data_IF_135581140621
#
_entry.id   IF_135581140621
#
_cell.length_a   1.000
_cell.length_b   1.000
_cell.length_c   1.000
_cell.angle_alpha   90.00
_cell.angle_beta   90.00
_cell.angle_gamma   90.00
#
_symmetry.space_group_name_H-M   'P 1'
#
loop_
_entity.id
_entity.type
_entity.pdbx_description
1 polymer ?
#
# COMPACT_ATOMS: atom_id res chain seq x y z
N UNK A 1 14.56 5.36 4.78
CA UNK A 1 15.39 6.62 5.69
C UNK A 1 14.29 8.07 6.08
N UNK A 2 13.67 8.54 4.89
CA UNK A 2 12.45 9.63 6.29
C UNK A 2 12.07 9.00 6.93
N UNK A 3 10.54 8.04 6.93
CA UNK A 3 10.18 6.88 8.01
C UNK A 3 10.62 6.86 9.42
N UNK A 4 12.15 6.32 8.81
CA UNK A 4 13.05 5.94 10.37
C UNK A 4 13.32 6.94 10.85
N UNK A 5 13.30 8.22 10.69
CA UNK A 5 13.72 9.79 10.95
C UNK A 5 13.04 10.19 11.76
N UNK A 6 11.32 10.07 11.34
CA UNK A 6 9.96 10.69 12.25
C UNK A 6 9.28 9.80 12.61
N UNK A 7 9.67 8.37 13.08
CA UNK A 7 9.41 7.60 14.07
C UNK A 7 7.94 6.90 13.49
N UNK A 8 7.73 7.33 12.19
CA UNK A 8 6.52 6.28 11.62
C UNK A 8 6.46 4.97 11.10
N UNK A 9 5.75 4.13 11.78
CA UNK A 9 5.57 2.72 11.51
C UNK A 9 4.96 2.69 10.07
N UNK A 10 5.79 1.87 9.48
CA UNK A 10 5.49 1.04 8.00
C UNK A 10 4.96 -0.21 7.97
N UNK A 11 3.76 0.00 7.55
CA UNK A 11 3.08 -1.04 7.31
C UNK A 11 3.09 -2.77 6.17
N UNK A 12 4.18 -1.70 5.49
CA UNK A 12 4.58 -2.38 3.82
C UNK A 12 4.52 -1.89 2.87
N UNK A 13 4.43 -2.69 1.44
CA UNK A 13 4.86 -1.88 0.39
C UNK A 13 3.50 -2.46 -0.72
N UNK A 14 3.27 -1.81 -1.11
CA UNK A 14 2.48 -1.54 -2.07
C UNK A 14 3.03 -1.69 -3.95
N UNK A 15 2.79 -2.05 -4.66
CA UNK A 15 3.28 -2.06 -6.01
C UNK A 15 2.83 -1.39 -6.79
N UNK A 16 2.09 0.01 -7.51
CA UNK A 16 1.13 0.24 -8.07
C UNK A 16 2.08 0.29 -9.33
N UNK A 17 1.08 -0.15 -10.96
CA UNK A 17 1.28 0.16 -12.41
C UNK A 17 2.07 -0.90 -12.14
N UNK A 18 2.10 -2.10 -11.62
CA UNK A 18 2.76 -3.37 -11.70
C UNK A 18 2.80 -4.49 -13.40
N UNK A 19 1.85 -3.85 -13.44
CA UNK A 19 1.64 -5.36 -14.95
C UNK A 19 0.56 -3.87 -15.87
N UNK A 20 0.64 -4.02 -17.45
CA UNK A 20 -0.15 -3.51 -18.40
C UNK A 20 -0.68 -4.97 -19.08
N UNK A 21 -1.68 -4.77 -18.81
CA UNK A 21 -2.97 -6.03 -19.61
C UNK A 21 -3.55 -5.39 -20.95
N UNK A 22 -2.96 -6.07 -21.74
CA UNK A 22 -3.41 -5.85 -23.44
C UNK A 22 -4.78 -5.68 -23.21
N UNK A 23 -5.58 -4.75 -23.69
CA UNK A 23 -7.01 -4.96 -23.82
C UNK A 23 -7.44 -5.91 -24.97
N UNK A 24 -6.81 -5.78 -26.05
CA UNK A 24 -7.10 -6.76 -27.21
C UNK A 24 -6.46 -8.16 -27.28
N UNK A 25 -5.53 -8.75 -26.53
CA UNK A 25 -5.38 -9.94 -26.29
C UNK A 25 -5.07 -10.35 -24.63
N UNK A 26 -5.51 -9.85 -23.69
CA UNK A 26 -5.38 -9.89 -22.34
C UNK A 26 -3.96 -10.34 -21.91
N UNK A 27 -2.58 -10.57 -22.83
CA UNK A 27 -1.54 -10.55 -22.43
C UNK A 27 -0.78 -9.71 -21.30
N UNK A 28 -0.53 -10.19 -20.41
CA UNK A 28 0.66 -9.58 -19.40
C UNK A 28 1.62 -8.84 -19.41
N UNK A 29 1.82 -7.90 -19.84
CA UNK A 29 3.23 -7.44 -20.00
C UNK A 29 3.91 -6.27 -18.80
N UNK A 30 4.93 -6.59 -18.47
CA UNK A 30 5.89 -5.66 -17.25
C UNK A 30 6.41 -4.34 -18.16
N UNK A 31 6.15 -3.77 -18.36
CA UNK A 31 6.61 -2.60 -19.08
C UNK A 31 7.36 -1.75 -18.17
N UNK A 32 7.51 -1.53 -16.78
CA UNK A 32 8.60 -1.07 -15.92
C UNK A 32 9.71 -1.80 -15.32
N UNK A 33 9.46 -2.73 -15.92
CA UNK A 33 10.37 -4.14 -15.45
C UNK A 33 9.42 -5.06 -14.26
N UNK A 34 9.90 -6.04 -14.05
CA UNK A 34 9.18 -7.11 -12.83
C UNK A 34 9.68 -6.91 -11.40
N UNK A 35 9.08 -6.85 -10.51
CA UNK A 35 9.30 -7.38 -9.25
C UNK A 35 9.91 -6.41 -8.22
N UNK A 36 9.60 -4.59 -8.48
CA UNK A 36 10.32 -3.93 -8.15
C UNK A 36 10.10 -3.65 -6.35
N UNK A 37 8.50 -3.71 -5.97
CA UNK A 37 8.15 -3.87 -4.83
C UNK A 37 8.54 -4.70 -4.06
N UNK A 38 8.25 -6.07 -4.68
CA UNK A 38 8.92 -7.29 -3.96
C UNK A 38 10.49 -7.28 -3.52
N UNK A 39 11.06 -6.83 -3.84
CA UNK A 39 12.95 -6.84 -4.15
C UNK A 39 12.96 -5.62 -3.16
N UNK A 40 12.41 -4.67 -2.81
CA UNK A 40 12.39 -3.58 -1.79
C UNK A 40 11.92 -4.10 -0.88
N UNK A 41 10.79 -4.86 -0.54
CA UNK A 41 10.09 -5.76 0.65
C UNK A 41 11.08 -6.69 1.24
N UNK A 42 12.08 -7.01 0.61
CA UNK A 42 13.17 -8.17 0.85
C UNK A 42 14.20 -7.50 1.30
N UNK A 43 14.61 -6.51 0.77
CA UNK A 43 15.65 -5.58 0.53
C UNK A 43 15.49 -4.60 2.26
N UNK A 44 14.30 -4.49 2.67
CA UNK A 44 14.13 -3.70 4.09
C UNK A 44 13.21 -4.32 5.20
N UNK A 45 13.63 -5.86 4.27
CA UNK A 45 12.73 -6.64 5.80
C UNK A 45 11.14 -6.35 5.83
N UNK A 46 10.65 -5.58 4.94
CA UNK A 46 8.92 -4.86 5.18
C UNK A 46 8.28 -6.05 4.61
N UNK A 47 6.59 -5.81 4.97
CA UNK A 47 5.37 -6.46 4.55
C UNK A 47 6.47 -6.51 3.05
N UNK A 48 5.41 -7.27 2.38
CA UNK A 48 4.30 -6.80 0.97
C UNK A 48 3.28 -6.88 0.93
N UNK A 49 2.61 -6.11 0.66
CA UNK A 49 1.20 -5.85 0.92
C UNK A 49 0.24 -6.53 -0.52
N UNK A 50 0.84 -5.73 -1.72
CA UNK A 50 0.47 -6.60 -2.83
C UNK A 50 1.19 -5.61 -4.39
N UNK A 51 0.29 -5.79 -5.31
CA UNK A 51 0.27 -4.81 -6.22
C UNK A 51 -1.03 -4.85 -7.38
N UNK A 52 -1.24 -3.30 -7.70
CA UNK A 52 -2.29 -3.04 -8.66
C UNK A 52 -1.45 -3.38 -10.77
N UNK A 53 -2.39 -3.63 -10.89
CA UNK A 53 -2.10 -2.93 -12.66
C UNK A 53 -2.27 -1.95 -13.40
N UNK A 54 -1.28 -1.35 -14.27
CA UNK A 54 -1.94 -0.26 -14.98
C UNK A 54 -3.05 -0.51 -15.82
N UNK A 55 -4.15 0.03 -15.51
CA UNK A 55 -5.65 -0.51 -15.77
C UNK A 55 -6.21 0.66 -15.96
N UNK A 56 -6.57 1.11 -17.32
CA UNK A 56 -7.38 2.48 -17.71
C UNK A 56 -8.89 2.58 -16.86
N UNK A 57 -9.29 1.68 -16.31
CA UNK A 57 -10.69 1.40 -15.83
C UNK A 57 -10.43 2.12 -14.18
N UNK A 58 -9.39 2.06 -13.81
CA UNK A 58 -8.97 2.52 -12.54
C UNK A 58 -9.02 3.99 -12.90
N UNK A 59 -8.40 4.68 -13.91
CA UNK A 59 -8.24 5.86 -13.79
C UNK A 59 -9.45 7.00 -14.25
N UNK A 60 -10.43 5.63 -15.28
CA UNK A 60 -11.62 6.21 -15.89
C UNK A 60 -12.63 6.53 -14.30
N UNK A 61 -12.69 5.49 -13.43
CA UNK A 61 -13.72 5.51 -12.63
C UNK A 61 -13.23 6.24 -11.33
N UNK A 62 -12.06 6.22 -11.45
CA UNK A 62 -11.68 7.38 -10.05
C UNK A 62 -12.29 8.61 -10.18
N UNK A 63 -12.13 9.08 -11.53
CA UNK A 63 -12.38 10.39 -12.55
C UNK A 63 -13.77 10.77 -12.52
N UNK A 64 -14.64 9.66 -12.68
CA UNK A 64 -15.88 9.47 -12.32
C UNK A 64 -16.28 9.74 -11.19
N UNK A 65 -15.30 9.68 -9.95
CA UNK A 65 -15.54 10.10 -8.52
C UNK A 65 -16.37 8.83 -7.93
N UNK A 66 -16.47 7.07 -9.09
CA UNK A 66 -16.77 5.73 -8.50
C UNK A 66 -15.90 4.78 -8.79
N UNK A 67 -15.19 4.70 -7.85
CA UNK A 67 -13.86 3.97 -7.56
C UNK A 67 -13.88 2.82 -8.09
N UNK A 68 -12.99 1.64 -8.83
CA UNK A 68 -13.54 0.26 -9.26
C UNK A 68 -13.89 -0.64 -8.03
N UNK A 69 -13.37 -0.63 -6.89
CA UNK A 69 -13.75 -1.35 -5.95
C UNK A 69 -15.47 -0.79 -5.95
N UNK A 70 -16.08 0.13 -6.42
CA UNK A 70 -17.35 -0.06 -6.06
C UNK A 70 -18.31 -0.01 -7.30
N UNK A 71 -17.69 0.37 -8.37
CA UNK A 71 -18.43 0.40 -9.83
C UNK A 71 -18.18 -1.08 -10.26
N UNK A 72 -17.02 -2.06 -10.23
CA UNK A 72 -16.46 -2.84 -10.50
C UNK A 72 -16.17 -4.17 -9.31
N UNK A 73 -17.10 -4.57 -8.67
CA UNK A 73 -16.51 -4.92 -7.53
C UNK A 73 -16.36 -6.44 -7.36
N UNK A 74 -16.55 -7.14 -8.72
CA UNK A 74 -16.12 -8.80 -9.12
C UNK A 74 -14.92 -8.43 -9.96
N UNK A 75 -14.10 -7.08 -9.93
CA UNK A 75 -13.17 -7.02 -11.29
C UNK A 75 -11.46 -7.76 -10.18
N UNK A 76 -10.98 -8.21 -11.39
CA UNK A 76 -9.36 -8.63 -10.64
C UNK A 76 -8.61 -7.04 -10.34
N UNK A 77 -9.05 -6.19 -10.94
CA UNK A 77 -8.90 -4.92 -9.53
C UNK A 77 -9.52 -4.43 -8.53
N UNK A 78 -10.63 -4.78 -8.22
CA UNK A 78 -11.45 -4.55 -7.20
C UNK A 78 -11.04 -5.90 -5.86
N UNK A 79 -10.76 -7.18 -6.72
CA UNK A 79 -9.85 -8.11 -5.83
C UNK A 79 -8.90 -7.67 -5.31
N UNK A 80 -7.51 -6.98 -5.70
CA UNK A 80 -6.31 -6.95 -5.25
C UNK A 80 -6.43 -5.78 -4.69
N UNK A 81 -7.18 -4.83 -4.48
CA UNK A 81 -7.13 -3.69 -3.52
C UNK A 81 -7.55 -4.21 -2.17
N UNK A 82 -9.09 -5.43 -2.47
CA UNK A 82 -9.32 -5.96 -1.12
C UNK A 82 -8.10 -6.35 -0.42
N UNK A 83 -7.25 -7.57 -0.76
CA UNK A 83 -6.33 -8.15 -0.46
C UNK A 83 -5.61 -7.27 0.28
N UNK A 84 -5.14 -6.16 -0.78
CA UNK A 84 -3.83 -5.19 0.08
C UNK A 84 -4.55 -4.71 1.13
N UNK A 85 -5.72 -4.53 0.66
CA UNK A 85 -7.04 -3.75 2.47
C UNK A 85 -6.47 -4.98 3.27
N UNK A 86 -7.05 -6.27 2.89
CA UNK A 86 -7.13 -6.94 4.36
C UNK A 86 -5.47 -7.60 4.86
N UNK A 87 -4.61 -7.30 4.34
CA UNK A 87 -3.63 -7.77 4.47
C UNK A 87 -2.45 -6.24 5.33
N UNK A 88 -2.81 -4.88 4.75
CA UNK A 88 -2.60 -3.96 5.67
C UNK A 88 -3.42 -4.27 6.93
N UNK A 89 -4.53 -4.64 7.42
CA UNK A 89 -5.16 -4.42 8.11
C UNK A 89 -4.65 -5.14 9.06
N UNK A 90 -4.35 -6.30 9.04
CA UNK A 90 -3.59 -7.22 9.26
C UNK A 90 -2.45 -7.38 10.25
N UNK A 91 -1.24 -6.17 9.48
CA UNK A 91 -0.28 -5.50 9.70
C UNK A 91 -0.45 -4.54 10.77
N UNK A 92 -1.71 -3.79 10.88
CA UNK A 92 -2.15 -2.72 11.64
C UNK A 92 -2.42 -3.50 13.37
N UNK A 93 -3.02 -4.41 13.11
CA UNK A 93 -4.02 -5.67 13.83
C UNK A 93 -2.24 -6.07 14.88
N UNK A 94 -1.60 -6.74 13.95
CA UNK A 94 -0.41 -7.03 14.57
C UNK A 94 0.87 -5.61 15.29
N UNK A 95 0.57 -4.82 14.70
CA UNK A 95 1.47 -3.49 15.00
C UNK A 95 0.43 -3.25 16.57
N UNK A 96 1.70 -2.90 17.25
CA UNK A 96 1.26 -2.49 18.88
C UNK A 96 0.71 -1.02 18.50
N UNK A 97 -0.26 -1.08 19.50
CA UNK A 97 -0.85 0.31 19.73
C UNK A 97 -0.21 1.46 19.97
N UNK A 98 0.31 2.53 19.51
CA UNK A 98 1.23 3.91 19.63
C UNK A 98 0.56 4.31 20.42
N UNK A 99 0.89 4.44 21.60
CA UNK A 99 -0.24 5.40 23.22
C UNK A 99 1.33 6.14 23.07
N UNK A 100 2.22 6.70 22.52
CA UNK A 100 2.83 7.91 22.45
C UNK A 100 1.89 9.01 22.60
N UNK A 101 1.06 9.02 21.88
CA UNK A 101 -0.03 10.72 21.59
C UNK A 101 -0.80 10.37 23.09
N UNK A 102 -1.25 9.45 23.48
CA UNK A 102 -2.15 9.34 25.15
C UNK A 102 -1.20 9.68 26.24
N UNK A 103 0.45 9.69 25.98
CA UNK A 103 1.00 10.36 27.37
C UNK A 103 1.83 11.96 26.95
N UNK A 104 1.40 12.83 27.35
CA UNK A 104 2.15 14.09 27.18
C UNK A 104 3.89 14.10 27.55
N UNK A 105 4.36 14.37 27.04
CA UNK A 105 6.50 14.84 27.35
C UNK A 105 6.26 15.49 28.35
N UNK A 106 6.11 14.82 29.50
CA UNK A 106 6.80 15.16 31.32
C UNK A 106 8.66 15.69 30.94
N UNK A 107 8.40 17.12 30.96
CA UNK A 107 10.04 17.04 31.21
C UNK A 107 9.91 18.22 32.41
N UNK A 108 10.55 17.48 33.38
CA UNK A 108 11.20 18.43 34.92
C UNK A 108 12.31 18.68 34.33
N UNK A 109 12.40 20.04 34.66
CA UNK A 109 13.10 20.71 34.51
C UNK A 109 13.84 21.18 35.90
N UNK A 110 15.02 20.76 36.50
CA UNK A 110 15.47 21.33 38.24
C UNK A 110 15.70 22.40 38.21
N UNK A 111 14.83 23.48 38.37
CA UNK A 111 15.29 24.73 39.15
C UNK A 111 16.53 24.89 39.41
N UNK A 112 17.61 25.67 39.43
CA UNK A 112 18.77 26.37 39.76
C UNK A 112 18.36 27.59 41.13
#
# INVERSE_FOLDING_TARGET
>A
EMFQKVNVPILGIVENMSAHICSSCGHEDQIFGAAGGKRLSEQYGLPFLGSVPLDTGIMKNTDEGDPSVVSEPESPVAASYRDIALRASGELAASGKDYSRLFPTISVKEDE
#
